data_IF_163222271162
#
_entry.id   IF_163222271162
#
_cell.length_a   1.000
_cell.length_b   1.000
_cell.length_c   1.000
_cell.angle_alpha   90.00
_cell.angle_beta   90.00
_cell.angle_gamma   90.00
#
_symmetry.space_group_name_H-M   'P 1'
#
loop_
_entity.id
_entity.type
_entity.pdbx_description
1 polymer ?
#
# COMPACT_ATOMS: atom_id res chain seq x y z
N UNK A 1 -12.74 -20.00 17.96
CA UNK A 1 -11.64 -20.21 16.79
C UNK A 1 -10.17 -19.60 17.64
N UNK A 2 -10.26 -20.63 18.17
CA UNK A 2 -8.63 -20.50 18.51
C UNK A 2 -7.37 -20.64 18.00
N UNK A 3 -7.44 -21.26 16.54
CA UNK A 3 -6.12 -21.06 15.64
C UNK A 3 -6.36 -19.97 15.63
N UNK A 4 -7.11 -18.94 15.62
CA UNK A 4 -6.84 -17.52 14.83
C UNK A 4 -6.77 -16.38 15.97
N UNK A 5 -6.61 -16.89 17.20
CA UNK A 5 -6.46 -16.19 18.54
C UNK A 5 -5.28 -15.59 18.25
N UNK A 6 -5.51 -14.07 18.25
CA UNK A 6 -4.19 -13.54 18.12
C UNK A 6 -3.93 -12.57 16.95
N UNK A 7 -4.80 -13.25 16.00
CA UNK A 7 -4.49 -13.41 14.59
C UNK A 7 -4.40 -12.33 13.93
N UNK A 8 -5.63 -11.62 14.17
CA UNK A 8 -6.43 -10.62 13.41
C UNK A 8 -6.11 -9.51 14.42
N UNK A 9 -6.15 -8.54 14.59
CA UNK A 9 -6.26 -7.25 15.15
C UNK A 9 -6.86 -6.13 14.27
N UNK A 10 -8.05 -5.78 14.81
CA UNK A 10 -8.97 -4.69 14.01
C UNK A 10 -8.89 -3.40 15.05
N UNK A 11 -8.56 -2.39 14.14
CA UNK A 11 -8.20 -0.58 14.93
C UNK A 11 -8.56 -0.02 14.24
N UNK A 12 -9.43 0.80 14.65
CA UNK A 12 -10.13 2.05 14.29
C UNK A 12 -9.31 3.06 14.67
N UNK A 13 -8.57 4.26 13.59
CA UNK A 13 -7.65 5.08 14.17
C UNK A 13 -7.19 5.97 13.20
N UNK A 14 -7.36 7.22 12.87
CA UNK A 14 -6.45 7.94 11.85
C UNK A 14 -5.39 8.10 11.63
N UNK A 15 -4.69 7.22 10.37
CA UNK A 15 -3.20 6.99 10.25
C UNK A 15 -2.60 8.20 9.74
N UNK A 16 -1.35 9.15 10.17
CA UNK A 16 -0.60 9.88 9.92
C UNK A 16 0.64 9.66 9.75
N UNK A 17 1.27 10.69 9.06
CA UNK A 17 2.84 10.35 9.08
C UNK A 17 3.48 10.04 10.73
N UNK A 18 2.54 11.09 11.41
CA UNK A 18 3.01 10.49 12.88
C UNK A 18 3.15 9.87 13.80
N UNK A 19 1.80 9.16 13.25
CA UNK A 19 1.08 7.81 14.46
C UNK A 19 1.49 6.88 13.91
N UNK A 20 2.38 7.00 12.95
CA UNK A 20 2.74 5.20 12.36
C UNK A 20 3.60 4.83 13.30
N UNK A 21 4.37 5.72 13.92
CA UNK A 21 5.45 5.57 14.87
C UNK A 21 5.12 4.82 15.76
N UNK A 22 3.64 4.98 16.32
CA UNK A 22 3.60 4.27 17.39
C UNK A 22 2.80 3.10 17.42
N UNK A 23 2.43 2.45 16.40
CA UNK A 23 2.22 1.47 15.87
C UNK A 23 2.85 0.16 16.38
N UNK A 24 2.24 -0.88 16.99
CA UNK A 24 2.71 -2.16 17.18
C UNK A 24 3.41 -2.84 16.11
N UNK A 25 4.30 -3.62 16.40
CA UNK A 25 4.56 -4.57 14.95
C UNK A 25 4.22 -5.63 14.84
N UNK A 26 3.26 -6.24 13.72
CA UNK A 26 2.23 -7.23 12.79
C UNK A 26 2.92 -7.56 11.81
N UNK A 27 2.54 -9.36 12.06
CA UNK A 27 2.72 -9.89 11.38
C UNK A 27 2.86 -9.29 10.19
N UNK A 28 1.93 -9.18 9.19
CA UNK A 28 1.25 -8.52 8.28
C UNK A 28 0.38 -7.35 8.03
N UNK A 29 0.67 -6.53 7.29
CA UNK A 29 -0.77 -5.30 7.61
C UNK A 29 -1.32 -5.35 5.70
N UNK A 30 -2.48 -4.80 6.18
CA UNK A 30 -3.22 -4.66 4.67
C UNK A 30 -3.26 -3.25 4.96
N UNK A 31 -3.03 -2.95 3.16
CA UNK A 31 -3.42 -1.51 3.03
C UNK A 31 -4.24 -1.71 1.78
N UNK A 32 -5.32 -2.00 1.87
CA UNK A 32 -6.63 -2.06 0.68
C UNK A 32 -7.06 -0.43 0.39
N UNK A 33 -6.65 -0.59 -0.43
CA UNK A 33 -8.17 1.09 -0.88
C UNK A 33 -7.26 2.31 -0.18
N UNK A 34 -6.11 2.57 0.14
CA UNK A 34 -5.83 3.79 1.47
C UNK A 34 -4.73 4.84 1.01
N UNK A 35 -4.05 3.74 -0.21
CA UNK A 35 -3.10 4.47 -0.58
C UNK A 35 -3.08 6.16 -1.31
N UNK A 36 -4.68 6.02 -2.50
CA UNK A 36 -4.86 7.54 -2.49
C UNK A 36 -5.78 8.29 -1.76
N UNK A 37 -6.22 7.95 -0.75
CA UNK A 37 -6.39 8.72 0.11
C UNK A 37 -5.24 9.60 1.13
N UNK A 38 -4.22 8.40 1.37
CA UNK A 38 -2.80 9.09 2.31
C UNK A 38 -2.33 10.53 0.94
N UNK A 39 -2.41 9.95 -0.44
CA UNK A 39 -1.79 10.89 -1.09
C UNK A 39 -2.50 12.07 -0.67
N UNK A 40 -4.26 12.03 -1.27
CA UNK A 40 -5.40 13.57 -0.62
C UNK A 40 -5.12 14.21 0.35
N UNK A 41 -4.78 13.47 1.57
CA UNK A 41 -4.74 14.08 2.99
C UNK A 41 -3.01 14.75 2.82
N UNK A 42 -2.31 14.25 2.73
CA UNK A 42 -0.92 14.39 3.17
C UNK A 42 0.31 14.61 2.11
N UNK A 43 -0.30 14.51 0.76
CA UNK A 43 0.71 14.89 -0.58
C UNK A 43 1.24 13.21 -0.45
N UNK A 44 2.04 13.50 -1.64
CA UNK A 44 2.13 12.27 -2.58
C UNK A 44 3.51 11.55 -1.96
N UNK A 45 4.64 13.02 -1.59
CA UNK A 45 5.75 12.14 -0.57
C UNK A 45 5.65 11.38 0.39
N UNK A 46 4.94 11.99 1.11
CA UNK A 46 4.51 11.90 2.40
C UNK A 46 4.18 10.43 2.52
N UNK A 47 2.86 10.24 1.35
CA UNK A 47 2.08 8.98 1.24
C UNK A 47 3.18 8.18 1.15
N UNK A 48 3.78 7.94 0.68
CA UNK A 48 5.25 6.98 0.14
C UNK A 48 5.40 6.82 1.33
N UNK A 49 6.12 7.93 2.15
CA UNK A 49 7.15 7.65 3.27
C UNK A 49 6.45 6.72 4.33
N UNK A 50 4.71 7.27 4.41
CA UNK A 50 3.87 5.96 5.01
C UNK A 50 3.70 4.86 5.00
N UNK A 51 3.41 4.40 3.50
CA UNK A 51 3.53 3.31 3.03
C UNK A 51 5.08 2.35 3.55
N UNK A 52 6.15 3.13 3.17
CA UNK A 52 7.56 2.80 3.73
C UNK A 52 7.50 2.64 5.80
N UNK A 53 6.60 3.74 6.18
CA UNK A 53 6.95 3.24 8.00
C UNK A 53 6.05 2.20 8.11
N UNK A 54 5.15 1.95 7.30
CA UNK A 54 3.90 0.68 7.78
C UNK A 54 4.68 -0.59 7.10
N UNK A 55 5.07 -0.80 5.91
CA UNK A 55 5.87 -1.71 5.80
C UNK A 55 6.87 -2.15 6.81
N UNK A 56 7.71 -0.95 7.69
CA UNK A 56 8.76 -1.05 8.83
C UNK A 56 8.35 -1.89 10.08
N UNK A 57 6.45 -1.68 10.01
CA UNK A 57 5.79 -2.10 11.32
C UNK A 57 5.50 -3.69 11.06
N UNK A 58 5.51 -4.12 9.38
CA UNK A 58 4.97 -5.65 9.44
C UNK A 58 6.93 -6.18 9.82
N UNK A 59 5.99 -7.37 10.55
CA UNK A 59 7.38 -8.33 10.68
C UNK A 59 7.92 -9.11 9.22
N UNK A 60 6.52 -9.65 8.18
CA UNK A 60 6.85 -10.31 7.22
C UNK A 60 6.40 -9.69 5.64
N UNK A 61 5.10 -9.24 5.87
CA UNK A 61 4.68 -8.31 4.41
C UNK A 61 3.20 -7.20 4.29
N UNK A 62 3.53 -6.52 3.67
CA UNK A 62 2.58 -5.43 3.39
C UNK A 62 1.92 -5.56 2.48
N UNK A 63 0.28 -6.11 2.36
CA UNK A 63 -0.43 -6.12 1.17
C UNK A 63 -0.92 -4.85 0.95
N UNK A 64 -0.59 -4.66 -0.21
CA UNK A 64 -0.59 -2.71 -0.57
C UNK A 64 -1.31 -2.63 -2.37
N UNK A 65 -2.80 -2.39 -2.26
CA UNK A 65 -3.58 -1.88 -3.48
C UNK A 65 -3.46 -0.48 -4.00
N UNK A 66 -3.56 -0.42 -4.73
CA UNK A 66 -3.24 0.61 -5.52
C UNK A 66 -4.65 0.62 -6.94
N UNK A 67 -5.16 2.35 -6.66
CA UNK A 67 -6.24 2.27 -8.01
C UNK A 67 -5.15 2.72 -9.34
N UNK A 68 -5.51 2.78 -10.31
CA UNK A 68 -4.80 2.44 -11.67
C UNK A 68 -4.95 3.91 -12.04
N UNK A 69 -6.20 4.34 -12.02
CA UNK A 69 -6.90 5.84 -12.06
C UNK A 69 -6.23 7.13 -11.36
N UNK A 70 -6.11 7.88 -11.84
CA UNK A 70 -5.21 9.20 -11.44
C UNK A 70 -6.68 10.02 -10.71
N UNK A 71 -7.98 10.30 -11.34
CA UNK A 71 -9.16 10.22 -10.40
C UNK A 71 -9.42 10.22 -9.03
N UNK A 72 -8.43 8.84 -8.64
CA UNK A 72 -8.72 8.40 -7.15
C UNK A 72 -7.68 9.20 -6.33
N UNK A 73 -6.76 10.07 -7.05
CA UNK A 73 -5.50 10.74 -6.45
C UNK A 73 -5.90 12.75 -6.04
N UNK A 74 -7.27 13.01 -6.94
CA UNK A 74 -7.41 14.19 -7.09
C UNK A 74 -6.36 14.95 -7.78
N UNK A 75 -5.63 14.42 -9.01
CA UNK A 75 -4.60 14.97 -9.70
C UNK A 75 -3.42 14.85 -9.01
N UNK A 76 -2.86 14.51 -7.78
CA UNK A 76 -2.00 14.15 -6.56
C UNK A 76 -1.04 13.99 -6.90
N UNK A 77 -0.56 12.93 -8.13
CA UNK A 77 0.29 12.21 -8.53
C UNK A 77 1.42 12.89 -9.29
N UNK A 78 2.42 12.70 -9.22
CA UNK A 78 3.45 12.58 -9.91
C UNK A 78 3.07 12.47 -11.34
N UNK A 79 2.71 11.37 -11.67
CA UNK A 79 2.42 10.50 -12.89
C UNK A 79 1.20 9.79 -12.92
N UNK A 80 0.66 10.12 -14.37
CA UNK A 80 -0.55 9.12 -14.52
C UNK A 80 -0.12 8.19 -15.19
N UNK A 81 -1.16 7.04 -14.25
CA UNK A 81 -0.92 5.18 -14.28
C UNK A 81 -1.27 4.91 -15.61
N UNK A 82 -2.71 5.55 -15.93
CA UNK A 82 -3.68 5.65 -17.39
C UNK A 82 -3.84 4.03 -17.58
N UNK A 83 -4.31 3.36 -16.29
CA UNK A 83 -4.81 1.78 -16.39
C UNK A 83 -3.43 0.89 -16.98
N UNK A 84 -2.49 1.43 -16.42
CA UNK A 84 -1.20 0.82 -17.48
C UNK A 84 -0.43 -0.04 -15.67
N UNK A 85 -0.55 -1.34 -16.00
CA UNK A 85 0.15 -1.60 -14.88
C UNK A 85 1.76 -1.72 -14.97
N UNK A 86 1.85 -1.53 -15.86
CA UNK A 86 3.85 -1.48 -15.92
C UNK A 86 3.99 0.17 -14.72
N UNK A 87 3.46 0.70 -15.35
CA UNK A 87 3.91 2.08 -14.61
C UNK A 87 3.13 1.82 -13.18
N UNK A 88 2.18 1.51 -12.87
CA UNK A 88 1.80 1.43 -11.23
C UNK A 88 3.19 0.27 -10.59
N UNK A 89 3.54 -0.67 -11.63
CA UNK A 89 4.54 -1.44 -11.39
C UNK A 89 5.60 -0.96 -10.43
N UNK A 90 6.40 -0.19 -11.64
CA UNK A 90 7.47 0.41 -11.57
C UNK A 90 7.28 1.69 -10.39
N UNK A 91 6.24 2.26 -9.97
CA UNK A 91 6.14 3.54 -9.34
C UNK A 91 6.17 2.44 -7.44
N UNK A 92 5.69 1.55 -7.35
CA UNK A 92 5.78 0.78 -6.82
C UNK A 92 7.06 0.10 -6.03
N UNK A 93 7.98 -0.55 -6.80
CA UNK A 93 8.95 -0.74 -6.94
C UNK A 93 9.94 0.42 -6.67
N UNK A 94 9.85 1.43 -7.14
CA UNK A 94 10.90 2.91 -6.84
C UNK A 94 10.08 3.24 -5.46
N UNK A 95 8.89 2.61 -5.04
CA UNK A 95 8.48 3.64 -3.54
C UNK A 95 9.68 2.52 -2.09
N UNK A 96 10.05 1.40 -2.86
CA UNK A 96 10.80 0.43 -1.94
C UNK A 96 12.25 0.54 -2.15
N UNK A 97 13.10 1.29 -3.13
CA UNK A 97 13.78 0.88 -4.06
C UNK A 97 15.01 0.87 -3.13
N UNK A 98 15.05 2.35 -1.45
CA UNK A 98 15.84 2.43 -0.64
C UNK A 98 15.67 1.14 0.26
N UNK A 99 14.47 0.55 0.28
CA UNK A 99 14.50 -0.38 1.25
C UNK A 99 15.35 -1.84 0.86
N UNK A 100 16.05 -2.10 2.02
CA UNK A 100 16.65 -3.14 2.10
C UNK A 100 16.16 -4.61 2.38
N UNK A 101 16.57 -5.47 1.80
CA UNK A 101 16.14 -6.90 2.04
C UNK A 101 14.33 -6.96 1.77
N UNK A 102 13.98 -6.29 0.55
CA UNK A 102 12.46 -6.41 0.54
C UNK A 102 12.34 -6.69 -0.87
N UNK A 103 11.22 -7.50 -1.05
CA UNK A 103 10.95 -8.13 -2.29
C UNK A 103 9.34 -7.86 -2.86
N UNK A 104 9.04 -6.75 -4.05
CA UNK A 104 8.03 -6.23 -4.37
C UNK A 104 7.09 -7.52 -5.84
N UNK A 105 6.22 -8.20 -5.06
CA UNK A 105 5.42 -9.20 -5.88
C UNK A 105 4.04 -8.55 -6.51
N UNK A 106 3.60 -8.92 -7.42
CA UNK A 106 2.95 -8.21 -7.92
C UNK A 106 1.46 -9.92 -7.74
N UNK A 107 0.64 -9.25 -6.86
CA UNK A 107 -0.32 -10.44 -6.49
C UNK A 107 -2.12 -10.55 -7.93
N UNK A 108 -2.30 -9.79 -8.28
CA UNK A 108 -3.36 -9.17 -9.83
C UNK A 108 -3.90 -8.10 -9.59
N UNK A 109 -5.05 -7.86 -10.05
CA UNK A 109 -6.04 -6.78 -10.05
C UNK A 109 -7.53 -7.41 -10.03
N UNK A 110 -7.95 -6.48 -9.28
CA UNK A 110 -9.33 -6.09 -9.45
C UNK A 110 -9.96 -5.43 -10.16
N UNK A 111 -11.08 -5.87 -10.73
CA UNK A 111 -11.67 -4.67 -11.81
C UNK A 111 -12.94 -4.17 -11.06
N UNK A 112 -13.03 -2.60 -11.15
CA UNK A 112 -13.99 -1.73 -10.41
C UNK A 112 -15.36 -2.52 -11.24
N UNK A 113 -16.44 -2.01 -10.69
CA UNK A 113 -18.53 -1.91 -11.06
C UNK A 113 -17.90 -1.48 -12.49
N UNK A 114 -18.69 -1.98 -13.24
CA UNK A 114 -18.68 -1.43 -14.67
C UNK A 114 -19.92 -0.40 -14.16
N UNK A 115 -20.30 1.01 -14.97
CA UNK A 115 -19.40 0.81 -16.20
C UNK A 115 -17.68 0.97 -16.31
N UNK A 116 -17.28 1.61 -15.22
CA UNK A 116 -15.97 1.78 -15.16
C UNK A 116 -14.99 1.14 -15.77
N UNK A 117 -13.58 1.46 -15.95
CA UNK A 117 -13.00 0.37 -16.77
C UNK A 117 -11.39 0.97 -15.43
N UNK A 118 -11.73 0.99 -14.54
CA UNK A 118 -10.56 1.46 -13.43
C UNK A 118 -10.42 -0.16 -12.69
N UNK A 119 -8.81 -0.11 -12.49
CA UNK A 119 -8.46 -1.51 -11.78
C UNK A 119 -7.72 -1.04 -10.58
N UNK A 120 -7.78 -1.90 -9.50
CA UNK A 120 -6.74 -2.12 -8.53
C UNK A 120 -5.79 -3.01 -8.37
N UNK A 121 -5.03 -2.86 -8.42
CA UNK A 121 -3.37 -3.65 -8.50
C UNK A 121 -3.17 -3.97 -7.20
N UNK A 122 -2.86 -5.31 -6.78
CA UNK A 122 -2.66 -5.80 -5.28
C UNK A 122 -1.01 -6.19 -5.73
N UNK A 123 -0.33 -6.02 -4.70
CA UNK A 123 0.82 -5.65 -4.48
C UNK A 123 1.50 -6.73 -2.94
N UNK A 124 1.99 -7.45 -2.99
CA UNK A 124 2.74 -7.87 -1.97
C UNK A 124 4.10 -7.67 -1.15
N UNK A 125 4.66 -6.69 -0.50
CA UNK A 125 5.95 -6.49 -0.16
C UNK A 125 6.22 -7.73 0.99
N UNK A 126 7.34 -7.95 0.84
CA UNK A 126 7.71 -8.82 1.36
C UNK A 126 9.06 -9.25 2.60
N UNK A 127 9.53 -8.73 3.51
CA UNK A 127 10.33 -8.63 3.89
C UNK A 127 11.66 -9.93 3.66
N UNK A 128 12.55 -10.32 3.30
CA UNK A 128 13.21 -11.34 3.57
C UNK A 128 14.30 -11.90 4.39
N UNK A 129 14.47 -12.88 4.74
CA UNK A 129 14.51 -13.24 6.14
C UNK A 129 16.81 -13.46 5.80
N UNK A 130 17.48 -12.78 6.80
CA UNK A 130 18.81 -12.72 6.33
C UNK A 130 19.40 -13.97 6.91
#
# INVERSE_FOLDING_TARGET
>A
EKGVEGSVVFMEMSISPENIRNLPVFDSILCLSVFHHFVRLHGENNAKAMVVDLFSKSAKSLFLQIPSKIGKYNNKLSIDFNGRKDLVDRYIRDIFVNVDSCEVVYLGKKVEKPPTEEYRFLYQINKHDN
#
